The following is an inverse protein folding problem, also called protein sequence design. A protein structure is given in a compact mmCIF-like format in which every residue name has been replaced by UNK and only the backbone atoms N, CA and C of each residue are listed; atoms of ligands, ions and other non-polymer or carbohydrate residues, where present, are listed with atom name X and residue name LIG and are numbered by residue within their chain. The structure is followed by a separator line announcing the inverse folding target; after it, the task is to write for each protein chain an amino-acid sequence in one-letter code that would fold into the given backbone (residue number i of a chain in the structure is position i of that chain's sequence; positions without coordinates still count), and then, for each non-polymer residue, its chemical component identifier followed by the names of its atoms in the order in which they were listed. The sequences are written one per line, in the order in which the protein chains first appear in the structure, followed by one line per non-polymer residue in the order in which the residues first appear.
data_IF_670339773538
#
_entry.id   IF_670339773538
#
_cell.length_a   1.000
_cell.length_b   1.000
_cell.length_c   1.000
_cell.angle_alpha   90.00
_cell.angle_beta   90.00
_cell.angle_gamma   90.00
#
_symmetry.space_group_name_H-M   'P 1'
#
loop_
_entity.id
_entity.type
_entity.pdbx_description
1 polymer ?
#
# COMPACT_ATOMS: atom_id res chain seq x y z
N UNK A 1 18.22 -44.87 -17.77
CA UNK A 1 17.05 -44.96 -16.92
C UNK A 1 16.90 -43.19 -17.04
N UNK A 2 16.65 -42.34 -17.49
CA UNK A 2 17.09 -40.97 -17.65
C UNK A 2 16.13 -40.01 -16.58
N UNK A 3 16.49 -39.25 -15.56
CA UNK A 3 15.67 -38.54 -14.60
C UNK A 3 15.62 -37.16 -14.99
N UNK A 4 14.38 -36.84 -15.77
CA UNK A 4 14.06 -35.06 -15.99
C UNK A 4 14.00 -34.42 -14.94
N UNK A 5 15.24 -33.80 -14.82
CA UNK A 5 15.52 -32.87 -13.63
C UNK A 5 14.71 -31.39 -14.24
N UNK A 6 13.79 -30.97 -14.16
CA UNK A 6 12.95 -29.61 -14.49
C UNK A 6 13.17 -28.37 -13.26
N UNK A 7 13.28 -27.72 -13.93
CA UNK A 7 14.26 -26.06 -13.56
C UNK A 7 13.04 -25.43 -12.73
N UNK A 8 12.92 -25.60 -11.37
CA UNK A 8 12.09 -24.79 -10.88
C UNK A 8 12.13 -23.25 -10.68
N UNK A 9 13.32 -22.59 -11.47
CA UNK A 9 13.72 -21.26 -11.66
C UNK A 9 12.59 -19.94 -12.21
N UNK A 10 12.05 -20.92 -13.12
CA UNK A 10 10.79 -20.09 -13.75
C UNK A 10 9.92 -19.27 -13.11
N UNK A 11 9.62 -19.53 -11.73
CA UNK A 11 8.24 -19.28 -11.17
C UNK A 11 8.41 -18.16 -10.60
N UNK A 12 9.78 -17.33 -10.32
CA UNK A 12 9.86 -16.32 -9.27
C UNK A 12 9.98 -15.26 -10.15
N UNK A 13 10.14 -15.03 -11.50
CA UNK A 13 9.80 -13.98 -12.85
C UNK A 13 8.89 -13.38 -13.19
N UNK A 14 7.96 -14.57 -13.18
CA UNK A 14 6.77 -14.22 -13.65
C UNK A 14 5.76 -13.24 -13.34
N UNK A 15 6.07 -13.01 -11.64
CA UNK A 15 5.38 -12.02 -11.05
C UNK A 15 5.44 -10.75 -11.00
N UNK A 16 6.21 -10.02 -11.46
CA UNK A 16 6.55 -8.87 -11.87
C UNK A 16 5.57 -8.06 -13.13
N UNK A 17 5.27 -9.12 -13.62
CA UNK A 17 4.72 -8.48 -14.81
C UNK A 17 2.99 -8.56 -14.77
N UNK A 18 2.41 -9.16 -13.98
CA UNK A 18 0.70 -9.10 -13.68
C UNK A 18 0.85 -7.93 -12.98
N UNK A 19 1.26 -7.38 -12.24
CA UNK A 19 0.50 -5.44 -11.73
C UNK A 19 1.01 -4.24 -12.45
N UNK A 20 1.57 -4.32 -13.62
CA UNK A 20 1.57 -2.98 -14.49
C UNK A 20 0.50 -2.40 -14.71
N UNK A 21 -0.75 -3.12 -14.59
CA UNK A 21 -2.24 -2.37 -15.28
C UNK A 21 -2.66 -1.53 -14.42
N UNK A 22 -2.80 -1.42 -12.76
CA UNK A 22 -3.79 -1.08 -11.91
C UNK A 22 -2.72 -0.04 -11.43
N UNK A 23 -2.46 1.25 -12.26
CA UNK A 23 -2.08 2.30 -12.12
C UNK A 23 -3.75 3.33 -11.97
N UNK A 24 -4.28 3.97 -10.73
CA UNK A 24 -5.38 4.98 -10.58
C UNK A 24 -6.29 4.45 -9.90
N UNK A 25 -6.01 3.82 -8.55
CA UNK A 25 -7.22 4.02 -7.32
C UNK A 25 -6.83 4.54 -6.21
N UNK A 26 -6.96 5.96 -5.67
CA UNK A 26 -6.71 6.12 -4.44
C UNK A 26 -6.24 4.71 -3.03
N UNK A 27 -5.66 5.18 -1.78
CA UNK A 27 -5.53 4.62 -0.99
C UNK A 27 -6.59 4.62 -0.24
N UNK A 28 -7.12 3.54 0.09
CA UNK A 28 -8.23 3.28 0.98
C UNK A 28 -8.27 4.04 2.22
N UNK A 29 -8.90 5.48 2.54
CA UNK A 29 -9.34 5.70 3.69
C UNK A 29 -9.82 5.15 4.53
N UNK A 30 -9.13 3.94 5.27
CA UNK A 30 -9.14 3.45 6.54
C UNK A 30 -9.60 4.74 7.54
N UNK A 31 -10.93 4.53 7.92
CA UNK A 31 -11.48 5.60 9.14
C UNK A 31 -10.95 4.95 10.38
N UNK A 32 -10.01 5.79 10.94
CA UNK A 32 -9.64 5.27 12.63
C UNK A 32 -10.86 4.88 13.45
N UNK A 33 -12.10 5.13 13.17
CA UNK A 33 -13.11 4.60 14.04
C UNK A 33 -13.30 3.20 14.41
N UNK A 34 -12.52 2.41 13.68
CA UNK A 34 -12.85 0.88 13.76
C UNK A 34 -11.85 0.18 15.19
N UNK A 35 -11.01 0.81 15.52
CA UNK A 35 -10.06 0.30 16.74
C UNK A 35 -11.10 0.59 17.80
N UNK A 36 -11.75 0.56 18.61
CA UNK A 36 -12.12 0.83 19.67
C UNK A 36 -12.06 -0.98 20.41
N UNK A 37 -11.54 -0.83 21.77
CA UNK A 37 -11.65 -2.53 22.15
C UNK A 37 -12.56 -2.65 22.60
N UNK A 38 -13.79 -3.49 22.05
CA UNK A 38 -14.90 -4.04 22.94
C UNK A 38 -14.81 -4.68 24.12
N UNK A 39 -14.24 -4.32 25.21
CA UNK A 39 -14.40 -4.60 26.76
C UNK A 39 -15.61 -5.85 26.45
N UNK A 40 -15.42 -7.26 26.46
CA UNK A 40 -16.16 -8.02 26.89
C UNK A 40 -15.86 -8.42 28.43
N UNK A 41 -16.96 -7.72 29.00
CA UNK A 41 -17.79 -7.79 30.41
C UNK A 41 -17.81 -9.49 30.69
N UNK A 42 -16.88 -10.19 31.14
CA UNK A 42 -17.36 -11.61 31.78
C UNK A 42 -17.57 -12.03 33.00
N UNK A 43 -19.24 -11.68 33.56
CA UNK A 43 -19.49 -11.96 34.67
C UNK A 43 -20.57 -13.16 34.84
N UNK A 44 -19.75 -13.83 35.21
CA UNK A 44 -20.17 -14.91 35.62
C UNK A 44 -20.12 -15.51 37.04
N UNK A 45 -20.92 -16.16 37.97
CA UNK A 45 -21.09 -16.28 39.16
C UNK A 45 -20.11 -17.59 39.26
N UNK A 46 -19.64 -17.82 40.23
CA UNK A 46 -19.21 -18.90 40.69
C UNK A 46 -19.51 -19.56 42.14
N UNK A 47 -20.87 -20.50 41.64
CA UNK A 47 -20.90 -21.15 42.65
C UNK A 47 -20.20 -22.62 43.26
N UNK A 48 -19.77 -22.66 44.18
CA UNK A 48 -19.04 -23.43 45.18
C UNK A 48 -19.49 -24.94 45.38
N UNK A 49 -19.07 -25.92 44.68
CA UNK A 49 -19.14 -26.98 44.44
C UNK A 49 -18.03 -27.76 45.10
N UNK A 50 -17.60 -28.22 45.94
CA UNK A 50 -16.37 -28.79 46.27
C UNK A 50 -17.22 -30.23 46.63
N UNK A 51 -16.28 -30.99 46.00
CA UNK A 51 -15.58 -32.69 46.24
C UNK A 51 -14.49 -32.77 46.05
N UNK A 52 -14.19 -33.43 47.16
CA UNK A 52 -12.95 -34.29 48.19
C UNK A 52 -12.71 -35.21 47.57
N UNK A 53 -11.58 -35.50 45.95
CA UNK A 53 -11.15 -36.41 45.58
C UNK A 53 -9.74 -36.26 45.39
N UNK A 54 -8.79 -36.45 45.44
CA UNK A 54 -7.33 -36.02 44.89
C UNK A 54 -7.01 -36.86 43.25
N UNK A 55 -7.71 -37.62 43.24
CA UNK A 55 -6.97 -39.00 42.75
C UNK A 55 -8.22 -38.89 40.86
N UNK A 56 -8.99 -38.46 40.75
CA UNK A 56 -9.40 -38.76 39.87
C UNK A 56 -8.94 -37.33 37.96
N UNK A 57 -8.27 -36.34 38.62
CA UNK A 57 -8.07 -35.06 37.82
C UNK A 57 -6.79 -35.19 36.92
N UNK A 58 -5.63 -36.40 37.43
CA UNK A 58 -4.70 -36.67 36.88
C UNK A 58 -3.97 -37.49 35.55
N UNK A 59 -5.82 -38.00 35.46
CA UNK A 59 -6.08 -39.03 34.30
C UNK A 59 -6.99 -38.67 33.08
N UNK A 60 -7.57 -37.87 33.33
CA UNK A 60 -8.25 -36.91 32.31
C UNK A 60 -7.90 -35.91 31.72
N UNK A 61 -6.98 -34.99 31.79
CA UNK A 61 -6.21 -33.53 30.99
C UNK A 61 -5.02 -34.71 30.55
N UNK A 62 -4.46 -35.66 30.39
CA UNK A 62 -3.37 -36.04 29.42
C UNK A 62 -4.47 -36.97 28.62
N UNK A 63 -5.21 -37.20 28.67
CA UNK A 63 -6.17 -37.17 27.00
C UNK A 63 -5.37 -36.22 26.05
N UNK A 64 -4.30 -36.16 25.74
CA UNK A 64 -4.04 -35.58 24.44
C UNK A 64 -5.04 -35.62 23.29
N UNK A 65 -5.37 -34.51 22.97
CA UNK A 65 -6.44 -34.40 22.21
C UNK A 65 -5.18 -34.06 21.22
N UNK A 66 -4.54 -35.30 20.57
CA UNK A 66 -3.93 -35.27 19.39
C UNK A 66 -4.58 -34.42 18.29
N UNK A 67 -4.17 -33.85 18.05
CA UNK A 67 -5.01 -32.65 17.56
C UNK A 67 -4.36 -33.33 15.82
N UNK A 68 -5.31 -34.53 15.52
CA UNK A 68 -4.93 -35.63 14.01
C UNK A 68 -5.39 -34.43 12.86
N UNK A 69 -4.13 -33.76 12.90
CA UNK A 69 -3.62 -32.54 11.80
C UNK A 69 -4.38 -33.39 10.20
N UNK A 70 -5.46 -33.05 10.16
CA UNK A 70 -5.84 -34.04 8.69
C UNK A 70 -4.61 -33.01 7.63
N UNK A 71 -4.25 -33.56 6.83
CA UNK A 71 -3.26 -33.00 5.87
C UNK A 71 -3.92 -32.43 5.16
N UNK A 72 -5.50 -32.70 4.79
CA UNK A 72 -6.08 -32.19 4.23
C UNK A 72 -6.27 -30.36 4.44
N UNK A 73 -5.94 -29.87 5.47
CA UNK A 73 -6.04 -28.67 6.17
C UNK A 73 -4.69 -27.78 5.97
N UNK A 74 -3.65 -28.66 5.83
CA UNK A 74 -2.06 -27.78 5.39
C UNK A 74 -1.89 -26.87 4.72
N UNK A 75 -2.65 -26.72 3.32
CA UNK A 75 -2.94 -25.87 2.48
C UNK A 75 -3.88 -24.38 3.21
N UNK A 76 -4.55 -24.45 3.80
CA UNK A 76 -5.74 -23.54 3.99
C UNK A 76 -5.15 -22.57 5.66
N UNK A 77 -4.28 -23.53 7.01
CA UNK A 77 -2.94 -23.16 7.51
C UNK A 77 -1.78 -22.62 6.94
N UNK A 78 -1.08 -22.65 5.70
CA UNK A 78 -0.63 -22.08 5.53
C UNK A 78 -0.96 -20.59 4.79
N UNK A 79 -1.73 -20.90 4.03
CA UNK A 79 -2.41 -19.72 4.14
C UNK A 79 -2.93 -18.38 4.56
N UNK A 80 -3.48 -18.71 6.11
CA UNK A 80 -3.31 -17.82 6.78
C UNK A 80 -1.92 -17.03 7.38
N UNK A 81 -1.06 -18.73 7.91
CA UNK A 81 0.12 -18.23 8.16
C UNK A 81 0.92 -18.75 7.28
N UNK A 82 1.95 -18.13 6.59
CA UNK A 82 2.77 -19.07 5.91
C UNK A 82 3.69 -19.94 7.11
N UNK A 83 4.22 -21.22 6.17
CA UNK A 83 4.54 -22.16 6.99
C UNK A 83 4.03 -22.50 8.01
N UNK A 84 3.27 -22.83 8.46
CA UNK A 84 2.21 -23.66 9.44
C UNK A 84 2.01 -24.89 9.04
N UNK A 85 1.17 -25.05 7.88
CA UNK A 85 0.87 -25.94 6.93
C UNK A 85 1.74 -26.92 6.96
N UNK A 86 3.35 -26.59 6.81
CA UNK A 86 4.52 -27.26 6.23
C UNK A 86 5.21 -27.50 7.94
N UNK A 87 4.72 -26.85 8.95
CA UNK A 87 5.16 -27.03 10.66
C UNK A 87 4.18 -28.44 10.77
N UNK A 88 2.98 -28.04 10.35
CA UNK A 88 1.55 -29.32 10.70
C UNK A 88 2.11 -30.58 10.09
N UNK A 89 2.91 -30.90 9.37
CA UNK A 89 3.17 -31.52 8.20
C UNK A 89 4.50 -32.35 8.92
N UNK A 90 5.16 -31.90 9.78
CA UNK A 90 6.89 -32.09 10.23
C UNK A 90 7.80 -31.26 9.36
N UNK A 91 7.65 -30.77 8.72
CA UNK A 91 8.64 -29.97 7.40
C UNK A 91 9.43 -28.51 7.93
N UNK A 92 10.27 -28.71 8.23
CA UNK A 92 11.56 -27.93 8.63
C UNK A 92 11.23 -26.43 7.87
N UNK A 93 11.15 -26.86 6.26
CA UNK A 93 10.95 -25.55 5.56
C UNK A 93 9.88 -24.73 5.43
N UNK A 94 8.87 -25.04 6.27
CA UNK A 94 8.30 -23.82 6.51
C UNK A 94 8.96 -22.79 7.67
N UNK A 95 10.41 -22.55 8.03
CA UNK A 95 10.97 -21.85 8.62
C UNK A 95 11.31 -20.74 7.51
N UNK A 96 11.45 -21.31 6.03
CA UNK A 96 11.98 -19.90 5.10
C UNK A 96 10.30 -19.62 4.54
N UNK A 97 9.27 -19.85 4.81
CA UNK A 97 7.99 -19.05 5.03
C UNK A 97 7.76 -17.87 5.86
N UNK A 98 8.16 -18.44 6.93
CA UNK A 98 7.95 -17.34 7.89
C UNK A 98 9.48 -16.51 7.84
N UNK A 99 10.23 -16.76 7.34
CA UNK A 99 10.87 -15.92 7.19
C UNK A 99 11.26 -14.89 5.78
N UNK A 100 10.35 -15.30 4.89
CA UNK A 100 10.03 -14.41 3.88
C UNK A 100 9.26 -13.51 4.07
N UNK A 101 7.73 -14.37 5.31
CA UNK A 101 7.19 -13.44 5.63
C UNK A 101 7.72 -12.22 6.40
N UNK A 102 8.74 -12.42 7.25
CA UNK A 102 9.10 -11.09 8.14
C UNK A 102 9.90 -10.01 7.36
N UNK A 103 10.66 -10.58 6.51
CA UNK A 103 11.45 -9.96 5.14
C UNK A 103 10.44 -8.66 4.26
N UNK A 104 9.31 -9.52 3.92
CA UNK A 104 8.32 -8.64 3.37
C UNK A 104 7.83 -7.92 4.27
N UNK A 105 7.35 -7.87 5.03
CA UNK A 105 6.75 -6.73 6.33
C UNK A 105 7.82 -5.60 6.70
N UNK A 106 9.17 -6.21 6.89
CA UNK A 106 10.62 -5.33 7.05
C UNK A 106 10.42 -4.38 5.72
N UNK A 107 10.67 -4.56 4.78
CA UNK A 107 10.47 -4.37 3.38
C UNK A 107 9.51 -3.55 3.24
N UNK A 108 8.24 -3.51 3.46
CA UNK A 108 6.93 -2.73 3.66
C UNK A 108 7.60 -1.42 4.45
N UNK A 109 7.78 -1.86 5.78
CA UNK A 109 7.71 -0.68 6.46
C UNK A 109 8.77 0.30 6.46
N UNK A 110 9.78 -0.08 6.23
CA UNK A 110 11.18 0.47 5.27
C UNK A 110 10.46 1.42 4.30
N UNK A 111 10.53 1.25 3.06
CA UNK A 111 9.63 2.09 2.35
C UNK A 111 8.41 2.76 2.39
N UNK A 112 7.48 2.53 3.09
CA UNK A 112 6.40 3.21 3.90
C UNK A 112 7.10 4.51 4.45
N UNK A 113 7.96 4.52 5.63
CA UNK A 113 8.36 5.03 6.50
C UNK A 113 8.88 6.05 5.50
N UNK A 114 10.56 5.78 4.64
CA UNK A 114 11.25 6.58 3.68
C UNK A 114 10.09 7.69 2.99
N UNK A 115 8.74 6.90 1.86
CA UNK A 115 8.04 7.74 1.25
C UNK A 115 7.27 8.62 2.66
N UNK A 116 6.89 8.59 3.61
CA UNK A 116 6.57 9.29 4.73
C UNK A 116 7.16 10.94 4.88
N UNK A 117 8.28 10.41 5.10
CA UNK A 117 9.99 11.36 5.11
C UNK A 117 9.66 12.26 3.99
N UNK A 118 10.35 11.54 2.95
CA UNK A 118 9.97 12.38 1.49
C UNK A 118 8.59 13.03 1.20
N UNK A 119 7.36 12.74 2.01
CA UNK A 119 6.40 13.42 1.62
C UNK A 119 6.52 14.89 2.67
N UNK A 120 7.02 14.63 4.04
CA UNK A 120 6.99 15.89 4.49
C UNK A 120 8.20 16.43 4.22
N UNK A 121 9.02 16.53 3.06
CA UNK A 121 10.32 16.90 2.60
C UNK A 121 9.79 18.04 1.53
N UNK A 122 8.91 17.22 0.52
CA UNK A 122 8.27 18.18 -0.49
C UNK A 122 7.01 18.81 0.17
N UNK A 123 6.31 19.01 1.41
CA UNK A 123 5.83 19.18 1.67
C UNK A 123 6.54 21.11 2.17
N UNK A 124 7.43 20.39 2.92
CA UNK A 124 8.19 22.00 3.20
C UNK A 124 9.06 22.14 2.46
N UNK A 125 9.91 21.96 1.52
CA UNK A 125 9.80 22.29 0.04
C UNK A 125 9.13 23.73 -0.34
N UNK A 126 7.67 22.98 -0.67
CA UNK A 126 6.92 23.69 -1.33
C UNK A 126 6.86 24.90 -0.49
N UNK A 127 6.43 24.54 1.23
CA UNK A 127 6.00 25.97 2.15
C UNK A 127 7.20 26.78 1.58
N UNK A 128 8.46 26.31 1.93
CA UNK A 128 9.43 27.38 2.24
C UNK A 128 9.64 27.80 0.96
N UNK A 129 9.66 27.59 -0.16
CA UNK A 129 10.23 27.55 -1.72
C UNK A 129 9.02 28.35 -3.34
N UNK A 130 8.20 28.30 -2.79
CA UNK A 130 6.78 27.97 -3.70
C UNK A 130 5.77 28.96 -2.71
N UNK A 131 5.28 28.17 -2.15
CA UNK A 131 3.96 29.07 -1.39
C UNK A 131 3.76 30.40 -1.04
N UNK A 132 2.68 30.48 -1.49
CA UNK A 132 2.86 32.72 -1.04
C UNK A 132 2.41 32.40 0.44
N UNK A 133 2.65 32.98 0.71
CA UNK A 133 2.54 32.53 2.73
C UNK A 133 1.28 33.84 3.17
N UNK A 134 0.49 33.20 3.12
CA UNK A 134 -0.47 34.08 3.44
C UNK A 134 -1.35 33.03 4.76
N UNK A 135 -1.11 33.54 6.11
CA UNK A 135 -1.82 33.00 7.42
C UNK A 135 -1.24 31.84 7.48
N UNK A 136 -1.75 31.20 8.70
CA UNK A 136 -0.95 29.52 9.57
C UNK A 136 -0.45 28.98 7.84
N UNK A 137 0.17 28.20 8.22
CA UNK A 137 0.14 26.40 7.44
C UNK A 137 -0.65 26.17 7.36
N UNK A 138 -1.43 25.53 6.10
CA UNK A 138 -2.51 24.86 5.80
C UNK A 138 -1.81 23.91 4.82
N UNK A 139 -1.81 22.57 5.22
CA UNK A 139 -1.65 21.86 3.96
C UNK A 139 -2.58 21.35 3.12
N UNK A 140 -2.05 20.67 1.74
CA UNK A 140 -3.03 20.49 1.05
C UNK A 140 -3.12 18.99 0.22
N UNK A 141 -4.16 18.30 -0.29
CA UNK A 141 -3.94 17.00 -0.78
C UNK A 141 -2.99 16.94 -1.76
N UNK A 142 -3.20 15.11 -1.95
CA UNK A 142 -1.94 14.59 -2.69
C UNK A 142 -1.79 15.61 -4.29
N UNK A 143 -3.29 16.32 -4.69
CA UNK A 143 -4.01 16.62 -6.12
C UNK A 143 -3.26 18.37 -6.03
N UNK A 144 -3.37 18.57 -5.13
CA UNK A 144 -2.43 19.99 -4.99
C UNK A 144 -1.55 19.84 -5.17
N UNK A 145 -0.61 19.29 -4.56
CA UNK A 145 1.02 18.82 -4.15
C UNK A 145 1.54 18.82 -5.50
N UNK A 146 0.67 17.58 -6.84
CA UNK A 146 0.60 17.20 -8.03
C UNK A 146 0.81 18.60 -8.68
N UNK A 147 -0.20 19.39 -9.07
CA UNK A 147 -0.81 20.33 -10.03
C UNK A 147 1.07 21.28 -9.45
N UNK A 148 1.29 21.79 -7.91
CA UNK A 148 2.14 22.22 -7.91
C UNK A 148 3.44 22.13 -8.44
N UNK A 149 3.84 20.80 -8.41
CA UNK A 149 4.71 20.44 -9.39
C UNK A 149 4.71 20.25 -11.19
N UNK A 150 3.70 20.79 -11.47
CA UNK A 150 3.28 20.77 -13.47
C UNK A 150 3.15 22.31 -13.66
N UNK A 151 3.08 23.37 -12.46
CA UNK A 151 2.77 24.32 -13.01
C UNK A 151 3.43 25.72 -11.96
N UNK A 152 4.36 26.34 -13.09
CA UNK A 152 5.39 27.40 -12.91
C UNK A 152 4.77 28.34 -11.60
N UNK A 153 3.37 28.62 -11.92
CA UNK A 153 2.70 29.97 -11.08
C UNK A 153 0.88 29.39 -11.08
N UNK A 154 0.94 29.40 -10.01
CA UNK A 154 -1.03 28.87 -9.60
C UNK A 154 -1.46 30.60 -10.57
N UNK A 155 -1.20 31.70 -10.44
CA UNK A 155 -1.96 33.20 -10.47
C UNK A 155 -2.39 33.16 -9.55
N UNK A 156 -3.49 34.46 -9.59
CA UNK A 156 -4.41 34.86 -8.93
C UNK A 156 -5.54 34.12 -8.61
N UNK A 157 -6.42 34.02 -7.68
CA UNK A 157 -8.00 34.32 -7.67
C UNK A 157 -8.32 34.91 -7.71
N UNK A 158 -8.39 35.99 -7.35
CA UNK A 158 -9.28 37.40 -7.42
C UNK A 158 -7.70 38.56 -7.96
N UNK A 159 -8.21 39.03 -9.12
CA UNK A 159 -7.29 39.77 -9.88
C UNK A 159 -7.86 41.40 -9.11
N UNK A 160 -9.02 41.54 -8.77
CA UNK A 160 -9.54 42.97 -8.31
C UNK A 160 -10.29 42.40 -6.42
N UNK A 161 -9.85 42.39 -5.83
CA UNK A 161 -10.56 42.86 -4.31
C UNK A 161 -11.53 43.77 -3.81
N UNK A 162 -10.96 44.80 -4.66
CA UNK A 162 -11.73 45.87 -4.76
C UNK A 162 -13.49 46.37 -5.26
N UNK A 163 -13.65 44.97 -6.08
CA UNK A 163 -14.82 44.90 -7.35
C UNK A 163 -15.31 43.74 -6.32
N UNK A 164 -16.70 43.78 -6.42
CA UNK A 164 -17.54 43.14 -5.74
C UNK A 164 -18.23 41.45 -6.99
N UNK A 165 -17.78 40.62 -6.43
CA UNK A 165 -17.84 39.45 -7.00
C UNK A 165 -16.00 38.83 -7.56
N UNK A 166 -15.68 37.72 -7.70
CA UNK A 166 -14.92 37.18 -8.35
C UNK A 166 -14.03 37.65 -9.61
N UNK A 167 -12.84 38.31 -9.35
CA UNK A 167 -12.38 38.44 -10.63
C UNK A 167 -11.36 37.47 -10.89
N UNK A 168 -11.30 36.17 -12.29
CA UNK A 168 -10.65 35.38 -12.49
C UNK A 168 -9.34 35.73 -13.30
N UNK A 169 -8.07 35.12 -12.79
CA UNK A 169 -7.01 34.76 -13.72
C UNK A 169 -7.52 34.81 -15.05
N UNK A 170 -6.82 35.91 -15.88
CA UNK A 170 -6.72 35.68 -17.36
C UNK A 170 -5.75 34.81 -18.48
N UNK A 171 -4.61 34.48 -17.39
CA UNK A 171 -3.44 34.19 -17.82
C UNK A 171 -3.81 32.92 -18.04
N UNK A 172 -3.89 32.26 -19.27
CA UNK A 172 -4.01 30.61 -19.70
C UNK A 172 -2.31 29.70 -18.98
N UNK A 173 -1.54 30.55 -19.21
CA UNK A 173 -0.15 30.32 -18.98
C UNK A 173 -0.44 29.84 -17.44
N UNK A 174 -0.66 30.07 -16.34
CA UNK A 174 -1.01 30.10 -15.07
C UNK A 174 -2.07 29.36 -14.69
N UNK A 175 -1.88 28.45 -13.42
CA UNK A 175 -3.17 27.08 -13.32
C UNK A 175 -4.35 27.89 -13.21
N UNK A 176 -4.81 29.12 -12.29
CA UNK A 176 -5.94 29.60 -12.56
C UNK A 176 -6.59 30.02 -13.72
N UNK A 177 -5.97 30.66 -14.49
CA UNK A 177 -6.00 30.84 -15.97
C UNK A 177 -6.52 30.21 -16.59
N UNK A 178 -5.85 28.64 -16.55
CA UNK A 178 -6.18 27.34 -17.75
C UNK A 178 -7.94 27.19 -17.19
N UNK A 179 -7.98 26.94 -15.56
CA UNK A 179 -9.10 26.41 -14.84
C UNK A 179 -10.28 28.03 -15.68
N UNK A 180 -9.82 29.42 -15.81
CA UNK A 180 -11.05 30.22 -16.14
C UNK A 180 -10.95 29.85 -17.46
N UNK A 181 -10.05 29.43 -18.14
CA UNK A 181 -10.33 29.15 -19.89
C UNK A 181 -11.31 27.98 -20.11
N UNK A 182 -11.00 27.03 -19.24
CA UNK A 182 -11.69 25.98 -19.30
C UNK A 182 -13.26 26.29 -18.86
N UNK A 183 -13.50 27.41 -17.84
CA UNK A 183 -14.89 27.60 -17.60
C UNK A 183 -15.57 28.07 -18.63
N UNK A 184 -14.65 29.11 -19.18
CA UNK A 184 -15.58 29.80 -20.36
C UNK A 184 -15.96 28.96 -21.90
N UNK A 185 -14.81 27.67 -22.18
CA UNK A 185 -14.99 26.91 -23.02
C UNK A 185 -16.48 25.65 -22.80
N UNK A 186 -16.39 25.33 -21.69
CA UNK A 186 -17.39 24.78 -20.89
C UNK A 186 -18.88 25.36 -20.91
N UNK A 187 -19.03 26.65 -20.87
CA UNK A 187 -20.24 27.15 -20.65
C UNK A 187 -20.35 28.22 -21.56
N UNK A 188 -19.51 28.14 -22.99
CA UNK A 188 -19.98 28.96 -23.87
C UNK A 188 -19.98 30.43 -23.43
N UNK A 189 -19.20 31.13 -22.44
CA UNK A 189 -19.45 32.31 -22.92
C UNK A 189 -19.04 32.83 -23.56
N UNK A 190 -19.54 33.85 -24.36
CA UNK A 190 -18.67 34.61 -25.36
C UNK A 190 -18.36 35.71 -25.17
N UNK A 191 -17.92 36.92 -26.19
CA UNK A 191 -17.39 38.34 -26.05
C UNK A 191 -18.78 38.94 -25.91
N UNK A 192 -19.97 38.31 -25.91
CA UNK A 192 -20.69 39.49 -25.75
C UNK A 192 -21.62 39.38 -24.12
N UNK A 193 -21.58 38.20 -23.73
CA UNK A 193 -21.56 37.42 -22.11
C UNK A 193 -21.49 38.58 -21.15
N UNK A 194 -22.20 39.09 -20.44
CA UNK A 194 -22.06 40.31 -19.14
C UNK A 194 -22.11 40.08 -18.54
N UNK A 195 -21.51 40.90 -17.69
CA UNK A 195 -22.03 40.26 -15.98
C UNK A 195 -23.21 40.07 -14.96
N UNK A 196 -23.74 39.07 -14.73
CA UNK A 196 -24.86 38.35 -14.65
C UNK A 196 -25.62 37.86 -15.61
N UNK A 197 -24.99 37.34 -16.50
CA UNK A 197 -26.07 36.19 -17.66
C UNK A 197 -25.19 34.70 -17.47
N UNK A 198 -26.34 34.24 -16.48
CA UNK A 198 -26.15 32.58 -16.21
C UNK A 198 -25.01 31.65 -16.64
N UNK A 199 -24.26 32.25 -17.88
CA UNK A 199 -23.42 31.53 -18.29
C UNK A 199 -22.03 31.85 -17.37
N UNK A 200 -21.97 33.22 -17.22
CA UNK A 200 -21.35 34.07 -16.96
C UNK A 200 -21.06 33.31 -15.47
N UNK A 201 -21.69 33.25 -14.40
CA UNK A 201 -21.76 33.45 -13.63
C UNK A 201 -21.58 31.46 -13.37
N UNK A 202 -22.05 30.93 -13.86
CA UNK A 202 -22.02 29.24 -14.13
C UNK A 202 -20.26 29.03 -14.15
N UNK A 203 -19.75 30.13 -15.02
CA UNK A 203 -18.38 29.89 -15.17
C UNK A 203 -17.24 30.42 -13.98
N UNK A 204 -17.73 31.39 -13.28
CA UNK A 204 -17.18 31.63 -12.27
C UNK A 204 -17.70 30.96 -10.65
N UNK A 205 -18.44 30.48 -10.98
CA UNK A 205 -18.78 29.09 -10.02
C UNK A 205 -17.71 28.14 -10.35
N UNK A 206 -17.82 27.65 -11.65
CA UNK A 206 -16.67 26.34 -11.45
C UNK A 206 -15.16 27.32 -11.33
N UNK A 207 -14.44 28.64 -11.93
CA UNK A 207 -13.77 28.74 -11.60
C UNK A 207 -13.24 28.99 -9.81
N UNK A 208 -14.14 28.97 -9.33
CA UNK A 208 -14.42 29.33 -7.82
C UNK A 208 -13.81 28.06 -6.95
N UNK A 209 -14.53 26.92 -8.07
CA UNK A 209 -14.42 25.32 -7.24
C UNK A 209 -13.11 24.72 -7.70
N UNK A 210 -12.49 25.31 -9.00
CA UNK A 210 -11.20 24.18 -9.03
C UNK A 210 -10.17 25.24 -9.16
N UNK A 211 -10.19 26.20 -9.07
CA UNK A 211 -9.01 26.91 -8.64
C UNK A 211 -8.63 27.26 -7.03
N UNK A 212 -6.93 27.66 -7.41
CA UNK A 212 -6.98 27.54 -5.91
C UNK A 212 -6.57 28.96 -5.22
N UNK A 213 -7.17 29.05 -4.08
CA UNK A 213 -7.32 30.26 -3.53
C UNK A 213 -6.81 30.86 -2.73
N UNK A 214 -6.01 32.01 -1.82
CA UNK A 214 -5.33 33.02 -1.24
C UNK A 214 -4.20 31.76 -0.25
N UNK A 215 -4.73 31.19 0.21
CA UNK A 215 -4.11 30.66 1.06
C UNK A 215 -3.04 29.17 0.35
N UNK A 216 -3.29 28.96 -0.72
CA UNK A 216 -2.99 27.62 -1.40
C UNK A 216 -2.27 28.35 -2.82
N UNK A 217 -1.78 29.32 -2.99
CA UNK A 217 -1.74 30.10 -4.22
C UNK A 217 0.07 29.95 -4.40
N UNK A 218 0.98 29.48 -4.78
CA UNK A 218 2.62 29.47 -5.98
C UNK A 218 2.77 30.13 -6.50
N UNK A 219 4.59 30.44 -6.40
CA UNK A 219 4.83 30.72 -7.19
C UNK A 219 6.54 30.37 -7.70
N UNK A 220 7.14 29.67 -8.48
CA UNK A 220 8.40 28.98 -8.32
C UNK A 220 9.67 30.07 -9.03
N UNK A 221 8.92 31.12 -9.81
CA UNK A 221 10.22 31.98 -10.15
C UNK A 221 11.03 32.68 -9.45
N UNK A 222 10.93 32.82 -7.78
CA UNK A 222 11.98 33.14 -7.18
C UNK A 222 12.85 31.81 -6.91
N UNK A 223 13.12 31.03 -7.20
CA UNK A 223 13.77 29.87 -6.93
C UNK A 223 13.79 28.84 -7.95
N UNK A 224 14.45 29.76 -9.07
CA UNK A 224 15.55 29.08 -10.14
C UNK A 224 15.59 27.53 -10.05
N UNK A 225 15.26 26.39 -11.31
CA UNK A 225 15.16 24.89 -10.71
C UNK A 225 14.43 24.29 -9.52
N UNK A 226 13.64 25.26 -8.60
CA UNK A 226 12.89 24.79 -7.54
C UNK A 226 11.98 24.01 -7.66
N UNK A 227 11.16 23.81 -8.70
CA UNK A 227 10.03 23.20 -9.41
C UNK A 227 10.82 21.46 -9.57
N UNK A 228 12.18 21.74 -10.59
CA UNK A 228 12.28 20.74 -10.84
C UNK A 228 12.91 19.64 -9.28
N UNK A 229 13.54 20.50 -9.10
CA UNK A 229 13.96 19.28 -7.64
C UNK A 229 12.82 19.04 -6.77
N UNK A 230 11.61 20.01 -6.74
CA UNK A 230 10.20 19.42 -5.99
C UNK A 230 9.51 18.18 -6.76
N UNK A 231 9.23 18.47 -8.06
CA UNK A 231 9.08 17.20 -8.65
C UNK A 231 9.68 15.92 -8.33
N UNK A 232 11.02 16.14 -8.47
CA UNK A 232 11.73 14.81 -8.08
C UNK A 232 11.83 14.55 -6.83
N UNK A 233 11.96 15.37 -5.54
CA UNK A 233 11.38 14.76 -4.51
C UNK A 233 9.85 14.12 -4.62
N UNK A 234 8.91 14.68 -4.73
CA UNK A 234 7.14 13.64 -5.31
C UNK A 234 7.43 12.44 -6.10
N UNK A 235 8.42 12.24 -6.83
CA UNK A 235 8.25 11.40 -7.53
C UNK A 235 9.23 10.30 -6.40
N UNK A 236 10.16 10.68 -5.92
CA UNK A 236 10.92 9.44 -5.09
C UNK A 236 9.91 8.98 -3.92
N UNK A 237 8.94 9.64 -3.26
CA UNK A 237 7.97 9.72 -2.55
C UNK A 237 7.23 8.34 -2.92
N UNK A 238 6.65 8.64 -4.21
CA UNK A 238 5.92 7.60 -5.03
C UNK A 238 6.41 6.39 -5.02
N UNK A 239 7.75 6.65 -5.85
CA UNK A 239 8.79 5.08 -6.02
C UNK A 239 8.82 4.40 -4.32
N UNK A 240 8.55 4.97 -3.38
CA UNK A 240 8.53 4.10 -2.08
C UNK A 240 7.48 3.84 -1.96
N UNK A 241 6.52 4.24 -2.17
CA UNK A 241 4.70 3.63 -1.76
C UNK A 241 4.74 2.62 -2.81
N UNK A 242 5.34 3.11 -3.81
CA UNK A 242 5.09 2.02 -5.28
C UNK A 242 5.98 0.97 -4.69
N UNK A 243 7.16 0.66 -4.39
CA UNK A 243 7.87 -0.03 -3.67
C UNK A 243 7.34 -1.01 -2.83
N UNK A 244 6.91 0.15 -1.46
CA UNK A 244 6.31 -0.33 -0.88
C UNK A 244 4.78 -1.60 -0.48
N UNK A 245 4.27 -0.67 -1.81
CA UNK A 245 2.88 -2.25 -2.35
C UNK A 245 3.66 -3.25 -3.04
N UNK A 246 4.03 -3.43 -3.73
CA UNK A 246 5.09 -4.35 -4.06
C UNK A 246 5.54 -5.67 -2.92
N UNK A 247 5.85 -4.74 -2.23
CA UNK A 247 6.23 -5.52 -1.15
C UNK A 247 5.05 -6.40 -0.71
N UNK A 248 3.86 -5.59 -0.10
CA UNK A 248 2.23 -6.31 0.06
C UNK A 248 2.33 -7.26 -0.95
N UNK A 249 2.45 -6.83 -2.14
CA UNK A 249 1.90 -8.15 -3.51
C UNK A 249 3.34 -9.25 -3.06
N UNK A 250 4.76 -9.39 -2.94
CA UNK A 250 4.80 -10.58 -2.20
C UNK A 250 4.70 -10.91 -1.21
N UNK A 251 4.07 -10.19 0.05
CA UNK A 251 3.31 -11.12 0.98
C UNK A 251 2.50 -11.99 0.55
N UNK A 252 1.50 -11.29 -0.14
CA UNK A 252 0.68 -12.22 -0.80
C UNK A 252 1.10 -13.12 -1.46
N UNK A 253 1.99 -13.41 -2.41
CA UNK A 253 2.37 -14.54 -2.90
C UNK A 253 2.94 -15.09 -1.96
N UNK A 254 3.62 -14.79 -1.21
CA UNK A 254 3.90 -15.72 -0.49
C UNK A 254 3.50 -16.88 0.71
N UNK A 255 2.47 -16.24 0.72
CA UNK A 255 0.89 -16.85 1.41
C UNK A 255 0.48 -18.15 0.53
N UNK A 256 0.52 -17.71 -0.68
CA UNK A 256 -0.01 -18.60 -1.64
C UNK A 256 0.62 -19.75 -2.28
N UNK A 257 1.94 -19.21 -1.90
CA UNK A 257 2.97 -20.36 -2.78
C UNK A 257 3.12 -21.10 -1.60
N UNK A 258 2.85 -20.71 -0.01
CA UNK A 258 3.66 -21.31 0.97
C UNK A 258 2.29 -22.71 1.08
N UNK A 259 0.95 -22.07 0.56
CA UNK A 259 -0.59 -22.75 0.80
C UNK A 259 -0.51 -23.96 -0.44
N UNK A 260 -0.02 -23.30 -1.32
CA UNK A 260 -0.04 -24.70 -2.46
C UNK A 260 1.11 -25.83 -2.38
N UNK A 261 2.18 -25.26 -1.35
CA UNK A 261 3.43 -25.88 -0.73
C UNK A 261 3.12 -26.91 0.12
N UNK A 262 1.98 -26.59 1.20
CA UNK A 262 1.53 -27.31 1.95
C UNK A 262 0.55 -28.37 1.37
N UNK A 263 -0.19 -27.79 0.33
CA UNK A 263 -1.44 -28.69 -0.03
C UNK A 263 -1.13 -29.96 -0.91
N UNK A 264 0.06 -29.56 -1.77
CA UNK A 264 0.35 -30.62 -2.45
C UNK A 264 1.46 -31.35 -1.39
N UNK A 265 2.26 -31.23 -0.94
CA UNK A 265 2.73 -32.12 0.44
C UNK A 265 1.60 -32.70 1.25
N UNK A 266 0.59 -32.35 1.52
CA UNK A 266 -0.51 -32.95 2.65
C UNK A 266 -0.93 -34.08 1.77
N UNK A 267 -1.05 -34.01 0.49
CA UNK A 267 -1.72 -35.35 -0.36
C UNK A 267 -0.73 -36.00 -1.07
N UNK A 268 0.41 -35.66 -0.90
CA UNK A 268 1.11 -36.43 -1.98
C UNK A 268 2.29 -36.92 -1.00
N UNK A 269 2.61 -37.01 -0.33
CA UNK A 269 3.75 -37.12 0.47
C UNK A 269 4.71 -36.44 0.19
N UNK A 270 5.01 -35.91 -0.33
CA UNK A 270 5.78 -35.44 -1.28
C UNK A 270 6.58 -33.95 -0.78
N UNK A 271 8.20 -34.71 -0.48
CA UNK A 271 9.02 -33.70 0.16
C UNK A 271 9.68 -32.86 -0.50
N UNK A 272 9.74 -31.71 -0.86
CA UNK A 272 11.00 -30.65 -1.52
C UNK A 272 11.60 -30.28 -0.55
N UNK A 273 13.09 -30.36 -0.70
CA UNK A 273 14.34 -30.12 0.29
C UNK A 273 14.73 -29.33 -0.18
N UNK A 274 14.78 -28.02 -0.27
CA UNK A 274 16.38 -26.98 -0.80
C UNK A 274 17.55 -27.07 0.71
N UNK A 275 18.57 -27.87 -0.27
CA UNK A 275 20.13 -27.62 0.39
C UNK A 275 20.85 -26.99 -0.11
N UNK A 276 21.66 -26.17 0.82
CA UNK A 276 22.99 -24.96 -0.16
C UNK A 276 23.53 -25.60 0.26
N UNK A 277 24.86 -26.07 -0.41
CA UNK A 277 25.60 -26.95 -0.32
C UNK A 277 27.09 -26.05 -1.09
N UNK A 278 28.36 -26.53 -1.22
CA UNK A 278 29.00 -26.31 -1.81
C UNK A 278 29.12 -26.54 -3.30
N UNK A 279 28.80 -25.94 -4.31
CA UNK A 279 29.25 -25.93 -5.65
C UNK A 279 30.36 -25.98 -6.26
N UNK A 280 30.70 -26.57 -7.51
CA UNK A 280 32.31 -26.09 -8.19
C UNK A 280 32.70 -24.90 -8.24
N UNK A 281 31.74 -23.99 -8.37
CA UNK A 281 32.23 -22.58 -8.65
C UNK A 281 31.57 -21.29 -7.24
N UNK A 282 31.24 -21.72 -5.98
CA UNK A 282 30.79 -21.01 -4.97
C UNK A 282 29.38 -22.20 -4.00
N UNK A 283 28.85 -21.24 -3.18
CA UNK A 283 27.63 -21.79 -3.01
C UNK A 283 26.71 -21.90 -3.80
N UNK A 284 26.28 -23.18 -3.94
CA UNK A 284 24.88 -23.58 -4.89
C UNK A 284 23.77 -24.02 -4.38
N UNK A 285 22.34 -23.89 -4.79
CA UNK A 285 21.32 -24.94 -4.13
C UNK A 285 20.96 -25.91 -5.01
N UNK A 286 20.46 -26.78 -4.38
CA UNK A 286 20.40 -27.86 -4.45
C UNK A 286 18.94 -28.36 -4.23
N UNK A 287 18.05 -28.26 -5.06
CA UNK A 287 16.60 -28.92 -4.99
C UNK A 287 16.11 -30.59 -4.82
N UNK A 288 16.19 -31.19 -3.95
CA UNK A 288 15.85 -32.62 -4.17
C UNK A 288 14.60 -32.53 -3.42
N UNK A 289 13.68 -33.62 -4.41
CA UNK A 289 12.31 -34.09 -4.17
C UNK A 289 12.42 -35.98 -3.10
N UNK A 290 12.09 -35.71 -2.25
CA UNK A 290 11.34 -37.01 -2.18
C UNK A 290 10.35 -37.39 -1.95
N UNK A 291 9.88 -38.58 -1.91
CA UNK A 291 8.57 -39.50 -2.09
C UNK A 291 8.82 -39.57 -0.84
N UNK A 292 7.81 -39.00 0.28
CA UNK A 292 7.45 -40.24 1.67
C UNK A 292 6.89 -41.68 1.17
N UNK A 293 7.48 -42.43 1.61
CA UNK A 293 6.41 -43.69 1.28
C UNK A 293 5.73 -44.06 2.95
N UNK A 294 4.39 -43.30 2.32
CA UNK A 294 3.45 -43.68 3.61
C UNK A 294 3.44 -45.32 3.84
N UNK A 295 4.02 -45.51 5.49
CA UNK A 295 4.12 -47.04 6.19
C UNK A 295 2.76 -46.92 6.49
N UNK A 296 1.82 -47.89 6.47
CA UNK A 296 0.63 -48.48 6.73
C UNK A 296 1.16 -48.59 7.77
#
# INVERSE_FOLDING_TARGET
MSRALLPFTLLLLGASSLFSGLSGQDPLHLDERLLSPARLSLRGGVDRARPDTPELWSRSLVGAVEPSIRPENAGLRSLLVPGLGQFALGNRRGWAYVGLEVLGWLWYLDRRVKGNGLRGEYRDYAWQKARLQSGPRVDGDFDYYEVLSQWERSGHFDLDLGREGTQPELNPSYYNGLIWTRALGIFSVGQSSGPGDPESESAIRYSEQYAYGTGSLWNWTETPGGRLTYADIIRKSDDRFRQARNAVGFVIANHLVSAADAFVSGRTGLDIEARVGPGMCGSGVTLAARLGTSRH
#
